data_IF_876563254576
#
_entry.id   IF_876563254576
#
_cell.length_a   1.000
_cell.length_b   1.000
_cell.length_c   1.000
_cell.angle_alpha   90.00
_cell.angle_beta   90.00
_cell.angle_gamma   90.00
#
_symmetry.space_group_name_H-M   'P 1'
#
loop_
_entity.id
_entity.type
_entity.pdbx_description
1 polymer ?
#
# COMPACT_ATOMS: atom_id res chain seq x y z
N UNK A 1 2.95 -20.24 43.82
CA UNK A 1 3.15 -18.99 42.89
C UNK A 1 2.81 -19.22 42.07
N UNK A 2 1.86 -18.41 41.35
CA UNK A 2 1.29 -18.40 40.55
C UNK A 2 1.70 -17.76 39.16
N UNK A 3 2.63 -17.77 38.59
CA UNK A 3 3.25 -16.68 37.45
C UNK A 3 1.68 -16.77 36.27
N UNK A 4 1.12 -15.69 36.75
CA UNK A 4 0.25 -15.25 35.86
C UNK A 4 1.18 -14.67 34.51
N UNK A 5 0.98 -15.05 33.13
CA UNK A 5 1.93 -14.85 32.24
C UNK A 5 1.00 -13.51 31.76
N UNK A 6 1.19 -12.33 31.88
CA UNK A 6 0.77 -10.99 31.41
C UNK A 6 1.22 -11.10 29.72
N UNK A 7 0.71 -11.79 28.89
CA UNK A 7 0.94 -11.74 27.34
C UNK A 7 0.68 -10.55 26.95
N UNK A 8 1.87 -9.45 26.92
CA UNK A 8 1.45 -8.46 26.33
C UNK A 8 0.53 -8.03 25.51
N UNK A 9 -0.21 -6.69 25.61
CA UNK A 9 -0.95 -6.88 24.09
C UNK A 9 -0.48 -6.72 22.99
N UNK A 10 -0.58 -7.77 22.20
CA UNK A 10 0.19 -7.35 20.22
C UNK A 10 0.36 -6.05 20.32
N UNK A 11 1.70 -5.68 20.47
CA UNK A 11 2.09 -4.69 19.67
C UNK A 11 1.48 -4.88 18.47
N UNK A 12 1.09 -4.56 17.94
CA UNK A 12 0.16 -4.65 16.04
C UNK A 12 0.59 -3.29 15.74
N UNK A 13 1.69 -3.31 15.00
CA UNK A 13 2.19 -2.17 14.75
C UNK A 13 1.08 -1.55 13.23
N UNK A 14 0.94 -0.20 13.40
CA UNK A 14 -0.26 0.36 12.59
C UNK A 14 0.18 0.16 11.08
N UNK A 15 -0.73 -0.09 9.72
CA UNK A 15 -0.28 -0.17 8.63
C UNK A 15 0.11 0.98 8.22
N UNK A 16 0.79 1.05 7.25
CA UNK A 16 1.70 2.39 6.96
C UNK A 16 0.39 2.28 5.79
N UNK A 17 0.18 3.81 5.70
CA UNK A 17 -1.20 4.33 4.29
C UNK A 17 -0.43 5.52 3.01
N UNK A 18 -0.79 4.79 2.35
CA UNK A 18 -0.68 5.62 0.81
C UNK A 18 -1.48 6.49 0.34
N UNK A 19 -1.36 7.55 -0.15
CA UNK A 19 -2.08 8.32 -1.06
C UNK A 19 -1.69 8.78 -2.05
N UNK A 20 -2.06 9.64 -3.04
CA UNK A 20 -1.61 10.20 -4.27
C UNK A 20 -2.39 9.79 -5.83
N UNK A 21 -2.29 11.21 -6.44
CA UNK A 21 -2.65 11.15 -7.62
C UNK A 21 -2.38 9.85 -8.53
N UNK A 22 -3.19 9.62 -9.80
CA UNK A 22 -2.43 8.39 -10.60
C UNK A 22 -2.55 9.19 -11.76
N UNK A 23 -1.42 8.86 -12.70
CA UNK A 23 -1.05 9.86 -13.92
C UNK A 23 -0.43 9.18 -14.46
N UNK A 24 -1.23 9.61 -16.11
CA UNK A 24 -0.63 8.68 -17.18
C UNK A 24 -1.50 7.45 -17.06
N UNK A 25 -2.38 7.21 -16.52
CA UNK A 25 -3.05 5.92 -16.63
C UNK A 25 -3.60 5.71 -18.07
N UNK A 26 -3.22 4.40 -18.41
CA UNK A 26 -3.50 3.70 -19.90
C UNK A 26 -5.03 3.75 -19.64
N UNK A 27 -5.40 3.33 -20.84
CA UNK A 27 -6.85 2.70 -21.17
C UNK A 27 -7.33 1.40 -20.42
N UNK A 28 -8.28 1.77 -19.57
CA UNK A 28 -8.66 0.62 -18.74
C UNK A 28 -8.29 0.82 -16.72
N UNK A 29 -7.63 1.81 -16.71
CA UNK A 29 -7.41 2.18 -15.16
C UNK A 29 -8.07 3.50 -15.00
N UNK A 30 -9.00 3.51 -14.46
CA UNK A 30 -10.54 4.10 -13.99
C UNK A 30 -10.73 4.30 -12.54
N UNK A 31 -11.73 5.09 -12.23
CA UNK A 31 -11.98 4.96 -10.61
C UNK A 31 -12.73 3.86 -10.58
N UNK A 32 -12.73 2.77 -9.30
CA UNK A 32 -13.09 1.48 -9.31
C UNK A 32 -11.84 0.17 -9.34
N UNK A 33 -11.11 0.70 -10.07
CA UNK A 33 -9.87 0.01 -10.60
C UNK A 33 -9.00 -0.61 -9.24
N UNK A 34 -8.67 -1.60 -8.75
CA UNK A 34 -8.30 -2.17 -7.32
C UNK A 34 -6.54 -1.48 -7.55
N UNK A 35 -5.89 -0.96 -6.53
CA UNK A 35 -4.89 -0.79 -6.29
C UNK A 35 -4.00 -1.87 -5.04
N UNK A 36 -3.45 -2.55 -5.59
CA UNK A 36 -2.48 -2.89 -4.67
C UNK A 36 -1.11 -2.98 -4.28
N UNK A 37 -0.53 -3.24 -2.75
CA UNK A 37 0.34 -2.44 -2.75
C UNK A 37 0.97 -3.82 -2.39
N UNK A 38 2.32 -4.10 -3.29
CA UNK A 38 3.33 -5.23 -2.75
C UNK A 38 4.60 -5.06 -1.80
N UNK A 39 4.83 -5.93 -1.25
CA UNK A 39 5.88 -5.79 -0.21
C UNK A 39 7.03 -7.43 -0.55
N UNK A 40 8.03 -7.14 -1.61
CA UNK A 40 8.60 -8.14 -1.43
C UNK A 40 7.94 -8.82 -2.50
N UNK A 41 7.16 -8.32 -3.15
CA UNK A 41 5.78 -9.58 -4.35
C UNK A 41 4.81 -9.64 -3.53
N UNK A 42 4.59 -9.56 -2.28
CA UNK A 42 3.37 -10.02 -1.71
C UNK A 42 2.55 -9.06 -1.36
N UNK A 43 1.26 -9.18 -1.85
CA UNK A 43 0.02 -8.30 -1.34
C UNK A 43 -0.21 -7.93 -0.17
N UNK A 44 0.24 -6.72 0.64
CA UNK A 44 0.15 -6.33 1.28
C UNK A 44 -0.41 -5.15 1.95
N UNK A 45 -1.27 -5.08 0.84
CA UNK A 45 -2.39 -3.93 0.99
C UNK A 45 -3.21 -3.79 -0.26
N UNK A 46 -4.29 -3.43 -0.25
CA UNK A 46 -5.09 -3.18 -1.72
C UNK A 46 -6.13 -1.94 -1.07
N UNK A 47 -6.44 -1.23 -2.07
CA UNK A 47 -7.45 0.00 -2.42
C UNK A 47 -8.30 0.26 -3.24
N UNK A 48 -8.86 1.42 -3.71
CA UNK A 48 -9.29 1.66 -4.89
C UNK A 48 -8.70 2.90 -5.04
N UNK A 49 -8.56 3.30 -6.96
CA UNK A 49 -9.11 4.37 -7.20
C UNK A 49 -10.20 5.01 -6.85
N UNK A 50 -9.91 6.33 -6.96
CA UNK A 50 -11.37 7.48 -6.98
C UNK A 50 -11.15 8.50 -7.93
N UNK A 51 -12.30 8.43 -8.37
CA UNK A 51 -12.51 10.38 -9.28
C UNK A 51 -12.22 11.33 -7.92
N UNK A 52 -11.20 12.26 -8.30
CA UNK A 52 -11.23 14.09 -7.23
C UNK A 52 -12.63 14.75 -7.53
N UNK A 53 -13.32 15.38 -7.15
CA UNK A 53 -14.03 16.74 -7.64
C UNK A 53 -13.10 17.58 -8.91
N UNK A 54 -11.78 17.28 -8.86
CA UNK A 54 -11.45 18.09 -9.47
C UNK A 54 -10.96 16.90 -11.02
N UNK A 55 -11.55 15.84 -11.30
CA UNK A 55 -11.76 15.21 -12.14
C UNK A 55 -10.58 13.84 -12.07
N UNK A 56 -9.57 14.09 -11.37
CA UNK A 56 -8.32 13.34 -11.12
C UNK A 56 -8.67 12.65 -10.61
N UNK A 57 -7.75 11.23 -10.81
CA UNK A 57 -7.77 10.25 -10.00
C UNK A 57 -6.65 10.32 -9.00
N UNK A 58 -7.59 9.46 -8.18
CA UNK A 58 -6.47 9.39 -6.67
C UNK A 58 -6.76 7.87 -6.19
N UNK A 59 -5.88 7.90 -5.54
CA UNK A 59 -5.61 6.39 -4.57
C UNK A 59 -5.68 6.26 -3.06
N UNK A 60 -6.15 5.33 -2.62
CA UNK A 60 -5.36 5.46 -1.45
C UNK A 60 -5.22 4.04 -0.80
N UNK A 61 -4.08 3.26 -0.13
CA UNK A 61 -3.79 2.03 0.56
C UNK A 61 -3.60 1.79 1.80
N UNK A 62 -3.65 0.78 2.05
CA UNK A 62 -2.91 0.69 3.74
C UNK A 62 -2.38 -0.64 3.52
N UNK A 63 -0.74 -0.39 3.84
CA UNK A 63 -0.21 -1.50 3.97
C UNK A 63 0.08 -1.98 5.01
N UNK A 64 -0.28 -2.82 5.55
CA UNK A 64 -0.15 -3.83 6.43
C UNK A 64 1.50 -3.85 7.07
N UNK A 65 1.61 -3.84 8.30
CA UNK A 65 2.89 -4.14 9.03
C UNK A 65 3.30 -5.59 9.13
N UNK A 66 4.10 -5.99 9.08
CA UNK A 66 4.94 -7.67 9.50
C UNK A 66 4.26 -7.65 10.75
N UNK A 67 3.35 -8.72 10.81
CA UNK A 67 2.80 -8.95 11.96
C UNK A 67 2.84 -10.92 12.15
N UNK A 68 3.14 -11.38 13.47
CA UNK A 68 3.02 -13.04 13.35
C UNK A 68 2.00 -13.69 12.30
N UNK A 69 2.01 -15.21 11.39
CA UNK A 69 1.99 -15.40 10.29
C UNK A 69 1.23 -14.83 9.28
N UNK A 70 0.16 -15.22 8.54
CA UNK A 70 -0.05 -15.00 6.89
C UNK A 70 0.68 -12.84 6.44
N UNK A 71 1.31 -12.60 7.54
CA UNK A 71 1.68 -11.04 7.21
C UNK A 71 3.22 -10.94 7.67
N UNK A 72 3.61 -11.71 7.67
CA UNK A 72 5.30 -11.65 8.46
C UNK A 72 6.12 -11.53 7.19
N UNK A 73 5.99 -11.16 6.44
CA UNK A 73 6.23 -10.63 4.78
C UNK A 73 5.83 -9.74 4.64
N UNK A 74 5.36 -8.62 5.35
CA UNK A 74 4.40 -7.61 4.94
C UNK A 74 5.74 -6.56 5.38
N UNK A 75 4.74 -4.84 5.78
CA UNK A 75 5.54 -3.98 6.41
C UNK A 75 6.63 -3.78 7.16
N UNK A 76 8.02 -3.78 7.24
CA UNK A 76 9.10 -3.69 8.32
C UNK A 76 9.48 -2.09 7.66
N UNK A 77 9.80 -1.32 8.32
CA UNK A 77 10.62 0.08 8.12
C UNK A 77 12.09 -0.65 7.13
N UNK A 78 12.21 0.24 6.19
CA UNK A 78 13.11 0.12 5.03
C UNK A 78 12.49 -1.09 3.96
N UNK A 79 11.63 -1.84 4.01
CA UNK A 79 11.22 -2.49 3.29
C UNK A 79 10.43 -1.82 1.39
N UNK A 80 10.87 -2.75 0.65
CA UNK A 80 10.52 -1.21 -0.88
C UNK A 80 8.87 -2.44 -0.87
N UNK A 81 8.23 -1.11 -0.69
CA UNK A 81 6.60 -1.04 -1.31
C UNK A 81 6.66 -0.68 -3.19
N UNK A 82 5.78 -1.72 -4.01
CA UNK A 82 5.95 -1.22 -5.05
C UNK A 82 4.04 -1.46 -5.33
N UNK A 83 3.51 -1.11 -6.53
CA UNK A 83 1.94 -0.66 -6.51
C UNK A 83 1.60 -1.33 -7.91
N UNK A 84 0.90 -2.16 -7.86
CA UNK A 84 0.01 -2.55 -9.61
C UNK A 84 -1.69 -2.00 -9.21
N UNK A 85 -1.82 -1.82 -10.55
CA UNK A 85 -3.27 -1.11 -10.26
C UNK A 85 -3.55 -1.80 -11.42
N UNK A 86 -5.32 -2.65 -11.19
CA UNK A 86 -5.97 -3.18 -12.05
C UNK A 86 -5.15 -4.28 -12.88
N UNK A 87 -3.74 -4.98 -12.10
CA UNK A 87 -3.42 -6.08 -12.34
C UNK A 87 -1.83 -5.67 -13.06
N UNK A 88 -1.47 -4.29 -13.44
CA UNK A 88 -0.43 -3.75 -13.87
C UNK A 88 0.40 -3.04 -12.88
N UNK A 89 1.96 -3.57 -13.39
CA UNK A 89 2.80 -2.75 -11.83
C UNK A 89 2.90 -1.34 -12.62
N UNK A 90 3.16 -0.79 -11.64
CA UNK A 90 3.83 0.57 -11.91
C UNK A 90 5.00 0.71 -11.81
N UNK A 91 5.70 1.24 -12.76
CA UNK A 91 7.00 1.65 -12.27
C UNK A 91 7.58 2.59 -10.79
N UNK A 92 8.71 2.27 -10.36
CA UNK A 92 8.98 2.85 -8.74
C UNK A 92 8.85 1.96 -7.88
N UNK A 93 9.13 2.75 -6.95
CA UNK A 93 8.78 1.86 -5.50
C UNK A 93 8.96 3.14 -4.28
N UNK A 94 8.47 2.62 -2.91
CA UNK A 94 8.88 3.79 -1.90
C UNK A 94 9.28 2.51 -0.68
N UNK A 95 9.72 3.61 0.30
CA UNK A 95 10.29 2.83 2.08
C UNK A 95 9.03 2.14 2.45
N UNK A 96 8.88 1.43 2.69
CA UNK A 96 7.64 0.93 4.14
C UNK A 96 7.63 1.46 5.43
N UNK A 97 6.92 2.94 5.71
CA UNK A 97 6.86 3.44 6.88
C UNK A 97 5.82 4.01 7.35
N UNK A 98 5.43 3.83 8.54
CA UNK A 98 3.80 3.97 9.23
C UNK A 98 4.07 5.21 10.38
N UNK A 99 5.09 6.15 9.94
CA UNK A 99 4.99 7.18 10.64
C UNK A 99 4.29 8.32 10.89
N UNK A 100 3.90 8.64 9.48
CA UNK A 100 2.87 9.82 9.14
C UNK A 100 1.90 8.51 7.46
N UNK A 101 1.18 9.34 7.06
CA UNK A 101 0.65 9.30 5.53
C UNK A 101 1.88 9.89 4.43
N UNK A 102 1.63 8.53 3.92
CA UNK A 102 3.11 8.70 2.82
C UNK A 102 1.86 9.26 1.60
N UNK A 103 2.65 10.48 1.01
CA UNK A 103 2.39 11.16 -0.30
C UNK A 103 3.00 10.40 -1.25
N UNK A 104 2.54 9.37 -2.39
CA UNK A 104 3.36 8.98 -3.73
C UNK A 104 2.36 8.55 -4.60
N UNK A 105 2.50 9.70 -5.72
CA UNK A 105 2.26 9.57 -7.23
C UNK A 105 2.65 8.58 -7.84
N UNK A 106 1.41 7.78 -8.60
CA UNK A 106 1.61 6.57 -9.27
C UNK A 106 1.48 7.14 -10.78
N UNK A 107 3.21 7.42 -11.18
CA UNK A 107 3.36 7.22 -12.68
C UNK A 107 3.21 6.20 -13.54
N UNK A 108 2.37 6.02 -14.99
CA UNK A 108 2.35 5.55 -15.60
C UNK A 108 3.57 6.05 -16.41
N UNK A 109 4.58 4.92 -17.35
CA UNK A 109 4.83 5.64 -18.46
C UNK A 109 4.29 5.99 -19.35
N UNK A 110 4.49 7.38 -20.10
CA UNK A 110 3.76 7.42 -21.07
C UNK A 110 3.68 6.23 -22.31
N UNK A 111 3.31 5.81 -22.87
CA UNK A 111 2.88 5.37 -23.87
C UNK A 111 3.59 4.21 -24.32
N UNK A 112 3.49 2.84 -24.65
CA UNK A 112 3.67 1.82 -25.47
C UNK A 112 2.82 1.70 -26.50
#
# INVERSE_FOLDING_TARGET
KVSTLVTPLFQRTPPAVYIGAVRNAPAGVAAGASVDALVDGVICGSGDISTAPDGNLRYKVKVEAADVGGKAACGAPNRNVTFSVGGQTVPGSTLWANDKVRQYDLEFPAGG
#
